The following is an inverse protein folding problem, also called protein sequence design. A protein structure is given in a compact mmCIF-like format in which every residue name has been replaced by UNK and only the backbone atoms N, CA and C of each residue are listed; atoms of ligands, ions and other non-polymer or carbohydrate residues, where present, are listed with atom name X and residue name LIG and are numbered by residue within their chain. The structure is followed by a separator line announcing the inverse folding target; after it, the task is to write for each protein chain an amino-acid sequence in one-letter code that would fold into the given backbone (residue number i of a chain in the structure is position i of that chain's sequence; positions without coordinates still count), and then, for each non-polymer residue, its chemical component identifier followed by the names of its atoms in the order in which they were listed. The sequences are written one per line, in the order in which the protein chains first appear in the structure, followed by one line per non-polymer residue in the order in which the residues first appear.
data_IF_158923885040
#
_entry.id   IF_158923885040
#
_cell.length_a   1.000
_cell.length_b   1.000
_cell.length_c   1.000
_cell.angle_alpha   90.00
_cell.angle_beta   90.00
_cell.angle_gamma   90.00
#
_symmetry.space_group_name_H-M   'P 1'
#
loop_
_entity.id
_entity.type
_entity.pdbx_description
1 polymer ?
#
# COMPACT_ATOMS: atom_id res chain seq x y z
N UNK A 1 7.12 9.57 -14.49
CA UNK A 1 6.71 8.36 -14.45
C UNK A 1 5.56 8.01 -14.27
N UNK A 2 5.20 7.07 -15.82
CA UNK A 2 3.58 7.01 -15.64
C UNK A 2 3.44 6.15 -14.07
N UNK A 3 2.20 5.82 -14.03
CA UNK A 3 1.74 5.73 -12.81
C UNK A 3 1.86 4.18 -12.84
N UNK A 4 1.91 3.62 -13.30
CA UNK A 4 1.98 2.04 -13.19
C UNK A 4 3.11 1.83 -13.15
N UNK A 5 4.55 2.50 -13.12
CA UNK A 5 5.93 2.48 -12.42
C UNK A 5 6.09 2.34 -11.32
N UNK A 6 5.14 3.04 -10.62
CA UNK A 6 5.16 3.46 -9.08
C UNK A 6 4.62 2.05 -8.55
N UNK A 7 3.47 1.60 -8.76
CA UNK A 7 2.95 0.17 -8.43
C UNK A 7 3.45 -0.90 -8.60
N UNK A 8 4.25 -1.08 -9.36
CA UNK A 8 5.39 -2.18 -10.12
C UNK A 8 6.27 -2.10 -8.90
N UNK A 9 7.41 -1.22 -8.75
CA UNK A 9 7.95 -0.82 -7.58
C UNK A 9 7.71 -1.47 -5.98
N UNK A 10 6.64 -1.03 -5.71
CA UNK A 10 5.82 -0.84 -4.39
C UNK A 10 5.26 -2.74 -4.44
N UNK A 11 5.23 -2.95 -5.49
CA UNK A 11 4.68 -4.62 -5.27
C UNK A 11 5.77 -5.37 -5.39
N UNK A 12 7.27 -4.80 -6.17
CA UNK A 12 8.22 -5.94 -5.83
C UNK A 12 8.76 -5.54 -4.72
N UNK A 13 8.98 -4.33 -3.81
CA UNK A 13 9.62 -4.16 -2.21
C UNK A 13 8.64 -5.40 -1.38
N UNK A 14 7.16 -5.21 -1.67
CA UNK A 14 6.53 -6.07 -0.94
C UNK A 14 7.00 -7.56 -1.20
N UNK A 15 6.37 -7.98 -1.92
CA UNK A 15 7.18 -9.35 -2.48
C UNK A 15 8.50 -9.78 -1.72
N UNK A 16 9.58 -8.91 -2.09
CA UNK A 16 11.05 -8.98 -1.57
C UNK A 16 10.68 -9.11 -0.39
N UNK A 17 9.47 -8.16 1.19
CA UNK A 17 9.50 -8.52 2.28
C UNK A 17 8.97 -9.78 3.00
N UNK A 18 8.18 -9.61 2.05
CA UNK A 18 7.18 -11.61 2.18
C UNK A 18 8.54 -12.43 2.40
N UNK A 19 9.44 -12.23 1.01
CA UNK A 19 10.35 -13.98 0.66
C UNK A 19 11.01 -13.83 2.03
N UNK A 20 11.93 -12.62 2.12
CA UNK A 20 13.00 -12.47 3.02
C UNK A 20 12.11 -12.97 4.31
N UNK A 21 11.11 -12.51 4.72
CA UNK A 21 10.20 -12.76 6.06
C UNK A 21 10.24 -14.58 6.12
N UNK A 22 9.67 -15.19 5.11
CA UNK A 22 9.46 -16.29 4.98
C UNK A 22 10.94 -17.37 5.13
N UNK A 23 11.30 -16.94 3.92
CA UNK A 23 13.10 -17.43 4.46
C UNK A 23 13.81 -17.47 5.59
N UNK A 24 13.83 -16.54 6.69
CA UNK A 24 14.43 -16.12 7.80
C UNK A 24 13.51 -17.06 8.45
N UNK A 25 12.26 -16.96 8.14
CA UNK A 25 11.18 -17.90 9.23
C UNK A 25 11.86 -19.36 9.36
N UNK A 26 11.88 -19.52 8.38
CA UNK A 26 12.10 -21.01 7.73
C UNK A 26 13.68 -21.67 8.36
N UNK A 27 14.80 -20.76 8.18
CA UNK A 27 15.78 -20.84 8.85
C UNK A 27 15.74 -20.83 10.04
N UNK A 28 15.23 -20.01 10.83
CA UNK A 28 14.79 -19.88 12.39
C UNK A 28 14.26 -21.26 12.75
N UNK A 29 13.54 -21.64 12.26
CA UNK A 29 12.98 -22.89 12.16
C UNK A 29 14.03 -24.30 12.25
N UNK A 30 14.88 -24.45 11.17
CA UNK A 30 15.75 -25.23 11.10
C UNK A 30 16.77 -25.17 12.03
N UNK A 31 17.17 -24.28 12.51
CA UNK A 31 17.95 -23.90 13.96
C UNK A 31 17.61 -24.36 14.78
N UNK A 32 16.24 -24.21 15.40
CA UNK A 32 15.73 -24.49 16.62
C UNK A 32 15.71 -26.10 16.75
N UNK A 33 15.23 -26.54 15.56
CA UNK A 33 15.09 -28.39 15.20
C UNK A 33 16.41 -28.86 15.94
N UNK A 34 17.69 -27.89 14.91
CA UNK A 34 19.04 -28.58 14.87
C UNK A 34 19.65 -28.12 16.33
N UNK A 35 19.18 -27.29 16.79
CA UNK A 35 19.70 -27.46 18.55
C UNK A 35 19.03 -28.59 19.33
N UNK A 36 17.65 -28.31 19.18
CA UNK A 36 16.84 -29.55 19.92
C UNK A 36 17.50 -30.88 19.48
N UNK A 37 17.56 -31.15 18.12
CA UNK A 37 18.67 -32.65 18.09
C UNK A 37 19.77 -32.53 18.42
N UNK A 38 20.60 -31.27 18.80
CA UNK A 38 21.86 -31.49 19.52
C UNK A 38 21.81 -31.76 20.92
N UNK A 39 20.48 -31.24 21.83
CA UNK A 39 20.43 -31.83 22.51
C UNK A 39 20.06 -32.65 23.44
N UNK A 40 19.38 -33.08 22.12
CA UNK A 40 18.63 -34.86 22.68
C UNK A 40 19.90 -35.34 22.59
N UNK A 41 20.11 -35.50 21.72
CA UNK A 41 21.51 -36.52 21.28
C UNK A 41 22.40 -36.18 21.79
N UNK A 42 22.99 -35.16 22.69
CA UNK A 42 23.90 -35.06 23.93
C UNK A 42 23.61 -35.79 25.28
N UNK A 43 22.03 -35.25 25.32
CA UNK A 43 21.32 -36.26 26.69
C UNK A 43 20.86 -38.10 26.35
N UNK A 44 20.27 -38.39 25.62
CA UNK A 44 20.57 -39.53 25.16
C UNK A 44 22.25 -40.56 25.22
N UNK A 45 23.18 -39.45 25.10
CA UNK A 45 24.30 -40.45 25.04
C UNK A 45 25.06 -40.15 26.31
N UNK A 46 24.31 -39.61 26.90
CA UNK A 46 24.94 -39.27 28.96
C UNK A 46 23.60 -39.73 29.47
N UNK A 47 22.72 -40.25 29.24
CA UNK A 47 21.92 -41.18 29.92
C UNK A 47 21.94 -42.67 30.06
N UNK A 48 22.08 -42.83 31.56
CA UNK A 48 22.65 -43.92 31.92
C UNK A 48 21.19 -45.19 32.27
N UNK A 49 19.87 -44.82 32.68
CA UNK A 49 18.85 -44.93 32.56
C UNK A 49 18.18 -46.20 31.33
N UNK A 50 16.96 -46.70 32.00
CA UNK A 50 16.48 -47.84 30.97
C UNK A 50 15.30 -46.61 29.97
N UNK A 51 14.51 -45.87 30.97
CA UNK A 51 13.66 -44.89 30.98
C UNK A 51 13.74 -43.21 31.18
N UNK A 52 12.74 -42.95 30.48
CA UNK A 52 12.75 -41.64 30.78
C UNK A 52 12.75 -40.98 32.07
N UNK A 53 13.69 -40.17 32.48
CA UNK A 53 13.11 -39.92 34.48
C UNK A 53 13.27 -38.44 34.06
N UNK A 54 12.43 -37.49 35.51
CA UNK A 54 12.62 -36.10 35.20
C UNK A 54 13.95 -35.35 35.33
N UNK A 55 15.06 -36.48 35.53
CA UNK A 55 16.25 -35.72 35.57
C UNK A 55 17.08 -35.46 34.23
N UNK A 56 16.45 -37.04 33.26
CA UNK A 56 16.84 -36.35 31.95
C UNK A 56 15.93 -35.06 31.08
N UNK A 57 14.77 -34.90 31.74
CA UNK A 57 14.19 -34.03 30.89
C UNK A 57 15.14 -32.61 31.35
N UNK A 58 15.33 -32.54 32.45
CA UNK A 58 15.96 -31.62 33.36
C UNK A 58 17.29 -31.08 32.61
N UNK A 59 18.03 -32.45 32.31
CA UNK A 59 19.54 -32.50 31.40
C UNK A 59 19.69 -32.31 30.03
N UNK A 60 18.52 -32.65 29.82
CA UNK A 60 18.10 -31.85 27.81
C UNK A 60 17.67 -30.34 28.01
N UNK A 61 16.62 -29.90 29.16
CA UNK A 61 16.82 -27.99 29.35
C UNK A 61 18.07 -27.88 29.34
N UNK A 62 19.00 -27.96 30.12
CA UNK A 62 20.53 -27.39 30.51
C UNK A 62 21.21 -27.87 28.77
N UNK A 63 20.88 -28.85 28.28
CA UNK A 63 21.65 -28.94 27.01
C UNK A 63 21.12 -28.23 25.94
N UNK A 64 20.07 -27.34 25.60
CA UNK A 64 19.33 -26.18 24.61
C UNK A 64 20.33 -25.15 24.63
N UNK A 65 20.68 -24.66 23.40
CA UNK A 65 21.86 -23.68 23.62
C UNK A 65 20.50 -22.51 23.53
N UNK A 66 19.67 -22.69 23.02
CA UNK A 66 18.80 -21.29 22.96
C UNK A 66 17.92 -21.43 24.36
N UNK A 67 18.01 -20.29 25.06
CA UNK A 67 17.57 -20.12 26.48
C UNK A 67 16.05 -20.05 25.88
N UNK A 68 15.53 -19.58 25.20
CA UNK A 68 14.19 -18.90 24.76
C UNK A 68 13.40 -20.69 24.92
N UNK A 69 13.75 -21.48 24.59
CA UNK A 69 13.34 -22.91 24.37
C UNK A 69 13.43 -23.52 25.46
N UNK A 70 13.77 -23.18 26.80
CA UNK A 70 14.07 -24.53 27.93
C UNK A 70 13.01 -24.02 28.76
N UNK A 71 11.77 -23.16 28.95
CA UNK A 71 10.75 -23.31 29.64
C UNK A 71 9.49 -24.35 29.06
N UNK A 72 9.63 -24.42 27.44
CA UNK A 72 8.76 -25.24 26.63
C UNK A 72 9.16 -26.16 25.78
N UNK A 73 9.82 -26.48 26.09
CA UNK A 73 10.98 -28.11 25.75
C UNK A 73 10.58 -28.90 26.74
N UNK A 74 10.12 -30.52 26.25
CA UNK A 74 10.01 -31.57 27.11
C UNK A 74 10.00 -32.57 25.88
N UNK A 75 10.69 -33.68 26.61
CA UNK A 75 10.81 -34.96 25.96
C UNK A 75 10.07 -35.88 26.17
N UNK A 76 9.38 -37.01 24.97
CA UNK A 76 8.27 -37.41 24.83
C UNK A 76 8.91 -38.47 24.32
N UNK A 77 7.89 -40.03 24.75
CA UNK A 77 8.37 -41.38 23.80
C UNK A 77 6.98 -41.32 22.68
N UNK A 78 7.76 -41.72 21.60
CA UNK A 78 7.28 -41.69 19.97
C UNK A 78 6.03 -42.46 20.35
N UNK A 79 5.75 -43.03 21.18
CA UNK A 79 4.22 -43.79 20.82
C UNK A 79 2.96 -42.82 21.55
N UNK A 80 3.76 -41.75 21.35
CA UNK A 80 2.38 -40.57 22.35
C UNK A 80 1.96 -39.50 20.79
N UNK A 81 1.03 -40.43 20.28
CA UNK A 81 0.64 -39.15 19.23
C UNK A 81 -0.01 -38.03 19.68
N UNK A 82 0.49 -36.80 19.35
CA UNK A 82 0.13 -35.41 20.20
C UNK A 82 0.05 -34.61 19.16
N UNK A 83 -1.26 -34.23 18.97
CA UNK A 83 -2.12 -33.40 18.11
C UNK A 83 -1.49 -31.56 17.66
N UNK A 84 -0.44 -31.67 18.34
CA UNK A 84 -0.20 -30.09 18.86
C UNK A 84 0.99 -30.01 17.59
N UNK A 85 0.44 -28.29 17.54
CA UNK A 85 1.15 -27.50 16.44
C UNK A 85 2.36 -27.13 17.02
N UNK A 86 3.33 -27.71 17.72
CA UNK A 86 4.84 -27.68 18.16
C UNK A 86 5.78 -28.15 16.82
N UNK A 87 6.90 -27.89 18.08
CA UNK A 87 8.43 -27.92 16.61
C UNK A 87 8.67 -29.02 17.52
N UNK A 88 9.10 -30.48 16.33
CA UNK A 88 9.89 -31.65 16.55
C UNK A 88 11.25 -31.83 16.04
N UNK A 89 11.97 -32.29 17.54
CA UNK A 89 13.60 -32.77 17.05
C UNK A 89 12.52 -33.67 16.24
N UNK A 90 14.60 -34.50 15.29
CA UNK A 90 14.24 -36.24 14.82
C UNK A 90 13.99 -36.85 15.78
N UNK A 91 13.78 -38.27 15.00
CA UNK A 91 13.62 -39.69 16.05
C UNK A 91 14.93 -39.96 16.50
N UNK A 92 15.39 -40.21 17.10
CA UNK A 92 16.30 -40.95 17.98
C UNK A 92 15.82 -42.07 19.00
N UNK A 93 16.87 -43.00 18.46
CA UNK A 93 16.83 -44.19 18.96
C UNK A 93 17.57 -44.31 20.92
N UNK A 94 16.66 -45.12 21.77
CA UNK A 94 16.92 -44.49 23.04
C UNK A 94 18.57 -45.62 22.92
N UNK A 95 19.45 -45.34 24.40
CA UNK A 95 20.24 -46.10 24.01
C UNK A 95 20.09 -48.22 24.77
N UNK A 96 19.55 -48.05 25.71
CA UNK A 96 19.50 -48.94 26.66
C UNK A 96 18.19 -49.99 26.06
N UNK A 97 17.43 -49.50 25.09
CA UNK A 97 15.91 -50.43 24.66
C UNK A 97 15.76 -49.88 23.14
N UNK A 98 14.51 -50.56 22.77
CA UNK A 98 14.55 -50.39 21.01
C UNK A 98 13.25 -49.26 20.71
N UNK A 99 13.15 -48.41 21.49
CA UNK A 99 11.99 -47.16 21.56
C UNK A 99 12.57 -46.41 20.88
N UNK A 100 12.06 -45.27 20.00
CA UNK A 100 12.27 -43.87 19.52
C UNK A 100 12.02 -42.92 20.30
N UNK A 101 12.72 -42.07 20.82
CA UNK A 101 12.57 -40.86 21.62
C UNK A 101 12.43 -39.65 20.76
N UNK A 102 11.48 -38.55 20.94
CA UNK A 102 11.54 -37.01 20.64
C UNK A 102 11.43 -35.70 21.60
N UNK A 103 12.05 -35.05 21.23
CA UNK A 103 12.12 -33.63 21.59
C UNK A 103 11.07 -32.94 21.18
N UNK A 104 10.06 -32.04 21.95
CA UNK A 104 8.85 -31.16 21.72
C UNK A 104 9.35 -30.17 22.37
N UNK A 105 8.87 -28.87 21.78
CA UNK A 105 8.72 -27.79 22.23
C UNK A 105 7.46 -27.09 21.34
N UNK A 106 6.68 -26.72 22.61
CA UNK A 106 5.64 -25.93 22.56
C UNK A 106 5.74 -24.62 22.45
N UNK A 107 6.72 -24.15 21.00
CA UNK A 107 6.56 -22.91 20.38
C UNK A 107 5.77 -21.98 19.50
N UNK A 108 5.27 -21.37 20.55
CA UNK A 108 4.00 -20.55 19.23
C UNK A 108 5.12 -19.56 18.02
N UNK A 109 4.29 -19.34 17.10
CA UNK A 109 4.69 -18.86 15.92
C UNK A 109 5.13 -17.70 15.95
N UNK A 110 4.87 -16.53 16.91
CA UNK A 110 5.31 -15.05 17.27
C UNK A 110 6.81 -15.00 18.23
N UNK A 111 6.65 -16.57 18.66
CA UNK A 111 8.20 -17.23 19.39
C UNK A 111 9.20 -17.43 18.46
N UNK A 112 8.69 -18.14 17.39
CA UNK A 112 10.15 -18.69 16.00
C UNK A 112 10.15 -17.31 15.48
N UNK A 113 9.14 -15.87 15.15
CA UNK A 113 9.75 -14.91 14.30
C UNK A 113 10.15 -13.59 15.14
N UNK A 114 10.16 -14.04 16.60
CA UNK A 114 10.95 -13.09 17.60
C UNK A 114 12.75 -13.69 17.62
N UNK A 115 12.41 -14.99 17.64
CA UNK A 115 14.33 -15.64 17.38
C UNK A 115 14.75 -15.81 16.01
N UNK A 116 13.86 -15.30 14.96
CA UNK A 116 14.19 -15.27 13.80
C UNK A 116 14.57 -13.96 13.25
N UNK A 117 15.90 -13.66 12.34
CA UNK A 117 16.37 -12.37 11.91
C UNK A 117 15.58 -11.69 11.21
N UNK A 118 14.42 -11.17 11.56
CA UNK A 118 13.76 -10.23 10.97
C UNK A 118 14.26 -8.73 10.00
N UNK A 119 15.26 -8.85 10.56
CA UNK A 119 15.79 -7.35 10.24
C UNK A 119 15.85 -6.44 8.24
N UNK A 120 15.38 -7.55 7.17
CA UNK A 120 15.79 -6.99 6.40
C UNK A 120 13.93 -7.23 5.63
N UNK A 121 13.44 -8.07 6.21
CA UNK A 121 12.00 -8.11 6.05
C UNK A 121 11.81 -6.95 6.63
N UNK A 122 11.83 -6.38 7.72
CA UNK A 122 11.40 -5.00 8.63
C UNK A 122 11.92 -3.76 7.68
N UNK A 123 13.17 -3.90 7.35
CA UNK A 123 13.46 -2.92 6.55
C UNK A 123 13.03 -2.68 4.80
N UNK A 124 12.61 -3.87 4.18
CA UNK A 124 11.91 -3.62 3.05
C UNK A 124 10.32 -3.16 3.47
N UNK A 125 9.66 -3.63 4.45
CA UNK A 125 8.26 -2.96 4.98
C UNK A 125 8.69 -2.11 5.39
N UNK A 126 9.66 -1.23 6.00
CA UNK A 126 9.65 0.14 6.15
C UNK A 126 9.93 0.50 4.49
N UNK A 127 10.30 0.35 3.61
CA UNK A 127 10.91 1.04 2.41
C UNK A 127 9.33 1.11 1.63
N UNK A 128 8.62 -0.43 1.60
CA UNK A 128 7.36 0.25 0.98
C UNK A 128 6.37 0.79 2.01
N UNK A 129 6.44 1.38 3.23
CA UNK A 129 5.59 2.39 3.80
C UNK A 129 5.67 3.29 3.62
N UNK A 130 6.91 4.11 3.13
CA UNK A 130 7.73 5.10 2.92
C UNK A 130 7.19 5.89 1.23
N UNK A 131 7.58 4.34 0.85
CA UNK A 131 7.01 4.80 -1.05
C UNK A 131 5.49 4.64 -0.88
N UNK A 132 4.70 3.86 -0.43
CA UNK A 132 3.48 4.42 -0.69
C UNK A 132 3.04 5.69 0.36
N UNK A 133 3.01 5.99 0.98
CA UNK A 133 3.36 7.39 1.83
C UNK A 133 3.48 8.36 0.41
N UNK A 134 4.79 8.59 -0.07
CA UNK A 134 5.24 9.28 -1.14
C UNK A 134 4.56 8.76 -2.07
N UNK A 135 4.13 8.02 -2.59
CA UNK A 135 3.47 8.14 -4.10
C UNK A 135 1.85 8.94 -3.75
N UNK A 136 1.18 8.30 -2.72
CA UNK A 136 -0.09 8.83 -2.25
C UNK A 136 -0.03 10.46 -2.47
N UNK A 137 1.32 10.52 -1.18
CA UNK A 137 1.60 12.15 -1.36
C UNK A 137 1.66 13.03 -2.75
N UNK A 138 2.28 12.38 -3.83
CA UNK A 138 2.51 12.80 -4.96
C UNK A 138 0.94 13.05 -5.51
N UNK A 139 0.94 12.39 -5.81
CA UNK A 139 -0.57 11.88 -6.60
C UNK A 139 -1.56 12.90 -5.86
N UNK A 140 -2.02 13.07 -4.51
CA UNK A 140 -2.85 14.32 -3.83
C UNK A 140 -1.82 15.27 -4.58
N UNK A 141 -0.95 15.75 -4.51
CA UNK A 141 -0.25 17.23 -5.05
C UNK A 141 -0.53 17.11 -6.64
N UNK A 142 -0.56 15.45 -7.23
CA UNK A 142 -1.42 15.85 -8.56
C UNK A 142 -2.39 16.43 -8.65
N UNK A 143 -3.40 15.75 -7.60
CA UNK A 143 -4.52 16.03 -8.17
C UNK A 143 -5.50 17.10 -7.62
N UNK A 144 -4.74 17.99 -6.80
CA UNK A 144 -4.99 19.28 -6.10
C UNK A 144 -4.90 20.12 -7.62
N UNK A 145 -4.43 19.79 -8.68
CA UNK A 145 -4.66 20.56 -9.92
C UNK A 145 -5.82 20.11 -11.10
N UNK A 146 -6.53 19.92 -10.39
CA UNK A 146 -8.33 19.15 -11.06
C UNK A 146 -9.18 19.78 -10.12
N UNK A 147 -9.50 21.15 -10.93
CA UNK A 147 -10.64 21.51 -10.20
C UNK A 147 -12.00 20.87 -11.32
N UNK A 148 -12.55 20.32 -10.92
CA UNK A 148 -14.01 19.83 -11.05
C UNK A 148 -15.34 20.42 -11.28
N UNK A 149 -16.21 20.33 -12.67
CA UNK A 149 -17.59 21.35 -12.34
C UNK A 149 -18.15 20.89 -12.98
N UNK A 150 -19.61 20.22 -12.87
CA UNK A 150 -20.29 19.48 -13.68
C UNK A 150 -19.32 18.12 -14.28
N UNK A 151 -19.97 17.87 -15.83
CA UNK A 151 -19.01 16.98 -16.81
C UNK A 151 -17.58 17.39 -16.98
N UNK A 152 -17.25 18.49 -16.28
CA UNK A 152 -15.64 18.96 -17.07
C UNK A 152 -14.91 19.01 -16.16
N UNK A 153 -13.69 18.70 -16.71
CA UNK A 153 -12.32 18.62 -15.32
C UNK A 153 -11.69 19.51 -16.01
N UNK A 154 -10.87 20.73 -15.07
CA UNK A 154 -9.58 21.36 -15.67
C UNK A 154 -8.14 20.87 -15.15
N UNK A 155 -7.61 20.65 -16.21
CA UNK A 155 -6.11 19.95 -15.68
C UNK A 155 -5.72 21.60 -15.69
N UNK A 156 -4.69 21.82 -14.36
CA UNK A 156 -4.19 22.92 -14.26
C UNK A 156 -2.45 23.07 -14.46
N UNK A 157 -2.01 22.09 -14.88
CA UNK A 157 -0.67 21.16 -15.20
C UNK A 157 -0.70 22.09 -16.83
N UNK A 158 -2.24 21.52 -17.88
CA UNK A 158 -1.74 21.59 -19.01
C UNK A 158 -3.00 22.41 -19.52
N UNK A 159 -3.66 23.19 -18.53
CA UNK A 159 -4.20 24.52 -18.84
C UNK A 159 -5.66 23.89 -19.76
N UNK A 160 -6.14 22.56 -20.10
CA UNK A 160 -6.94 22.53 -21.00
C UNK A 160 -8.23 21.42 -20.40
N UNK A 161 -9.06 21.61 -19.88
CA UNK A 161 -10.70 21.72 -19.98
C UNK A 161 -10.97 19.05 -20.53
N UNK A 162 -11.01 18.63 -19.57
CA UNK A 162 -11.46 17.02 -20.38
C UNK A 162 -12.23 17.04 -19.38
N UNK A 163 -13.21 16.29 -20.38
CA UNK A 163 -14.69 15.58 -19.92
C UNK A 163 -14.73 14.37 -18.91
N UNK A 164 -15.45 14.22 -17.57
CA UNK A 164 -15.83 12.82 -17.18
C UNK A 164 -15.10 11.79 -17.57
N UNK A 165 -15.11 11.42 -18.78
CA UNK A 165 -14.93 10.15 -19.64
C UNK A 165 -13.22 10.61 -20.26
N UNK A 166 -12.47 11.64 -19.36
CA UNK A 166 -11.27 12.27 -19.84
C UNK A 166 -11.17 12.59 -21.79
N UNK A 167 -12.09 12.55 -22.00
CA UNK A 167 -11.87 13.04 -23.81
C UNK A 167 -11.37 14.78 -23.58
N UNK A 168 -10.38 15.01 -24.38
CA UNK A 168 -10.09 16.59 -24.13
C UNK A 168 -10.55 17.45 -25.28
N UNK A 169 -11.06 18.28 -24.39
CA UNK A 169 -12.50 19.59 -24.87
C UNK A 169 -11.50 19.88 -25.22
N UNK A 170 -11.71 19.89 -27.28
CA UNK A 170 -11.20 21.17 -28.44
C UNK A 170 -11.99 22.40 -27.98
N UNK A 171 -11.22 23.38 -27.32
CA UNK A 171 -11.49 24.46 -27.42
C UNK A 171 -10.43 25.27 -28.22
N UNK A 172 -10.99 26.49 -28.66
CA UNK A 172 -9.96 27.47 -29.42
C UNK A 172 -9.36 28.31 -28.26
N UNK A 173 -8.55 28.91 -28.25
CA UNK A 173 -7.11 29.65 -26.82
C UNK A 173 -8.31 30.69 -26.35
N UNK A 174 -9.07 31.53 -27.21
CA UNK A 174 -10.31 32.55 -26.16
C UNK A 174 -11.09 31.84 -25.32
N UNK A 175 -11.89 30.74 -26.33
CA UNK A 175 -12.83 29.88 -25.49
C UNK A 175 -11.84 29.31 -24.00
N UNK A 176 -11.32 29.02 -24.31
CA UNK A 176 -10.69 28.41 -23.21
C UNK A 176 -9.81 29.47 -22.02
N UNK A 177 -9.35 30.67 -22.41
CA UNK A 177 -8.99 31.93 -21.40
C UNK A 177 -10.63 32.02 -20.70
N UNK A 178 -11.78 32.31 -21.40
CA UNK A 178 -13.00 32.03 -20.84
C UNK A 178 -13.22 31.27 -20.07
N UNK A 179 -12.98 30.19 -20.26
CA UNK A 179 -13.07 28.95 -19.14
C UNK A 179 -13.24 28.85 -17.88
N UNK A 180 -11.48 29.54 -18.13
CA UNK A 180 -10.27 29.48 -17.41
C UNK A 180 -11.24 30.65 -15.92
N UNK A 181 -11.40 31.92 -16.83
CA UNK A 181 -12.02 32.98 -16.16
C UNK A 181 -13.05 32.27 -15.20
N UNK A 182 -14.24 31.59 -15.96
CA UNK A 182 -15.28 31.37 -14.72
C UNK A 182 -14.68 30.25 -14.04
N UNK A 183 -14.12 29.52 -14.19
CA UNK A 183 -13.49 28.28 -12.90
C UNK A 183 -12.98 29.09 -12.21
N UNK A 184 -11.75 30.21 -11.90
CA UNK A 184 -11.15 31.15 -11.30
C UNK A 184 -12.15 31.42 -10.24
N UNK A 185 -13.37 31.72 -10.60
CA UNK A 185 -14.21 33.22 -9.97
C UNK A 185 -15.19 32.56 -9.35
N UNK A 186 -15.01 33.00 -7.55
CA UNK A 186 -15.82 31.94 -6.40
C UNK A 186 -17.24 31.97 -6.75
N UNK A 187 -17.90 32.57 -7.42
CA UNK A 187 -18.87 32.88 -7.47
C UNK A 187 -19.80 31.90 -9.07
N UNK A 188 -18.79 31.71 -9.68
CA UNK A 188 -18.79 31.33 -11.28
C UNK A 188 -19.90 32.15 -12.07
N UNK A 189 -19.64 33.69 -11.55
CA UNK A 189 -20.28 34.82 -12.57
C UNK A 189 -18.78 35.74 -12.49
N UNK A 190 -19.45 36.33 -13.93
CA UNK A 190 -17.97 37.49 -14.41
C UNK A 190 -18.79 38.53 -15.34
N UNK A 191 -18.21 39.78 -15.10
CA UNK A 191 -19.22 40.93 -15.61
C UNK A 191 -18.64 41.36 -16.80
N UNK A 192 -19.52 41.46 -17.96
CA UNK A 192 -19.26 41.86 -19.19
C UNK A 192 -18.07 42.30 -19.59
N UNK A 193 -17.68 43.68 -18.50
CA UNK A 193 -16.73 44.81 -18.63
C UNK A 193 -15.53 43.52 -18.55
N UNK A 194 -15.40 42.78 -17.44
CA UNK A 194 -14.00 42.17 -16.91
C UNK A 194 -13.25 40.96 -17.95
N UNK A 195 -14.84 40.96 -18.76
CA UNK A 195 -14.82 39.73 -19.25
C UNK A 195 -13.57 40.34 -21.03
N UNK A 196 -14.58 41.91 -21.49
CA UNK A 196 -13.83 42.25 -22.30
C UNK A 196 -12.77 42.64 -21.72
N UNK A 197 -11.95 43.61 -20.77
CA UNK A 197 -11.08 43.97 -20.35
C UNK A 197 -9.94 42.80 -20.28
N UNK A 198 -10.12 41.33 -19.89
CA UNK A 198 -9.12 40.15 -20.06
C UNK A 198 -9.10 39.82 -21.23
N UNK A 199 -9.97 39.70 -22.17
CA UNK A 199 -9.64 38.58 -23.55
C UNK A 199 -9.08 39.85 -24.32
N UNK A 200 -10.01 41.64 -24.28
CA UNK A 200 -9.52 42.11 -25.37
C UNK A 200 -8.98 43.77 -24.94
N UNK A 201 -7.55 43.81 -24.76
CA UNK A 201 -7.23 45.13 -23.23
C UNK A 201 -7.31 45.95 -24.55
N UNK A 202 -7.00 46.21 -25.90
CA UNK A 202 -7.03 47.45 -26.80
C UNK A 202 -8.30 47.60 -27.49
N UNK A 203 -9.67 46.43 -27.47
CA UNK A 203 -10.65 46.86 -28.05
C UNK A 203 -11.91 47.92 -27.00
N UNK A 204 -11.93 49.12 -26.99
CA UNK A 204 -12.94 49.92 -26.40
C UNK A 204 -14.33 49.17 -26.27
N UNK A 205 -14.53 48.59 -27.54
CA UNK A 205 -16.34 48.07 -27.12
C UNK A 205 -16.14 46.83 -27.74
N UNK A 206 -15.22 45.46 -26.82
CA UNK A 206 -15.63 44.43 -27.58
C UNK A 206 -16.95 43.31 -27.49
N UNK A 207 -18.18 44.14 -26.84
CA UNK A 207 -19.39 43.39 -26.63
C UNK A 207 -19.50 42.64 -27.41
N UNK A 208 -20.18 42.76 -28.75
CA UNK A 208 -20.45 42.40 -30.00
C UNK A 208 -19.39 40.84 -29.97
N UNK A 209 -18.36 41.16 -29.71
CA UNK A 209 -17.57 39.74 -29.87
C UNK A 209 -17.36 38.62 -29.25
N UNK A 210 -17.77 39.46 -27.82
CA UNK A 210 -17.84 38.48 -26.45
C UNK A 210 -18.89 37.70 -26.72
N UNK A 211 -20.44 37.95 -27.40
CA UNK A 211 -21.79 37.60 -27.53
C UNK A 211 -21.35 36.26 -28.46
N UNK A 212 -20.21 37.26 -29.72
CA UNK A 212 -20.25 35.52 -30.52
C UNK A 212 -19.76 34.58 -30.14
N UNK A 213 -18.83 34.81 -29.29
CA UNK A 213 -17.76 33.77 -28.90
C UNK A 213 -18.64 32.60 -28.10
N UNK A 214 -19.63 33.82 -26.79
CA UNK A 214 -20.32 32.77 -25.94
C UNK A 214 -21.31 32.44 -26.69
N UNK A 215 -22.03 32.64 -27.73
CA UNK A 215 -23.21 31.89 -28.54
C UNK A 215 -22.20 30.52 -28.86
N UNK A 216 -21.10 31.20 -29.58
CA UNK A 216 -20.45 29.80 -30.53
C UNK A 216 -19.84 28.48 -28.87
N UNK A 217 -19.29 29.29 -27.58
CA UNK A 217 -19.15 28.11 -26.95
C UNK A 217 -20.53 27.36 -25.87
N UNK A 218 -21.65 28.20 -26.10
CA UNK A 218 -23.01 27.44 -25.34
C UNK A 218 -22.99 26.03 -25.60
N UNK A 219 -23.06 25.95 -27.24
CA UNK A 219 -23.59 24.13 -27.57
C UNK A 219 -22.06 23.12 -27.15
N UNK A 220 -20.96 23.57 -27.43
CA UNK A 220 -19.92 22.62 -26.62
C UNK A 220 -19.87 22.57 -25.49
N UNK A 221 -20.15 23.06 -24.42
CA UNK A 221 -20.33 23.32 -23.30
C UNK A 221 -21.57 22.39 -22.72
N UNK A 222 -22.42 22.51 -23.20
CA UNK A 222 -23.88 22.03 -23.31
C UNK A 222 -24.23 20.89 -23.52
N UNK A 223 -23.13 20.38 -24.40
CA UNK A 223 -22.70 18.98 -25.48
C UNK A 223 -21.96 18.08 -24.38
N UNK A 224 -20.95 18.51 -23.82
CA UNK A 224 -19.12 17.93 -23.52
C UNK A 224 -19.85 18.36 -22.13
N UNK A 225 -20.10 19.16 -21.39
CA UNK A 225 -19.98 19.53 -20.02
C UNK A 225 -21.16 19.45 -19.21
N UNK A 226 -22.91 19.35 -19.60
CA UNK A 226 -23.97 20.09 -19.32
C UNK A 226 -24.00 21.06 -18.05
N UNK A 227 -22.69 21.75 -18.66
CA UNK A 227 -22.84 23.18 -17.72
C UNK A 227 -23.64 24.51 -19.02
N UNK A 228 -24.65 25.53 -18.11
CA UNK A 228 -25.14 26.25 -19.24
C UNK A 228 -24.95 27.59 -18.56
N UNK A 229 -24.74 28.74 -19.56
CA UNK A 229 -24.17 30.26 -19.35
C UNK A 229 -25.64 31.21 -19.25
N UNK A 230 -26.08 31.28 -18.06
CA UNK A 230 -27.28 31.70 -17.57
C UNK A 230 -26.71 33.25 -18.36
N UNK A 231 -27.39 34.71 -19.05
CA UNK A 231 -27.07 35.95 -18.75
C UNK A 231 -28.37 36.64 -17.83
N UNK A 232 -27.76 36.93 -17.15
CA UNK A 232 -28.27 37.77 -16.17
C UNK A 232 -28.97 39.20 -16.39
N UNK A 233 -29.92 39.75 -15.93
CA UNK A 233 -30.34 41.30 -16.60
C UNK A 233 -29.72 42.34 -16.16
N UNK A 234 -28.23 42.09 -15.53
CA UNK A 234 -27.61 43.20 -15.67
C UNK A 234 -25.99 42.91 -15.83
N UNK A 235 -25.96 42.36 -17.54
CA UNK A 235 -24.74 42.08 -17.76
C UNK A 235 -23.61 41.00 -17.59
N UNK A 236 -24.27 40.25 -16.89
CA UNK A 236 -23.55 39.22 -15.91
C UNK A 236 -23.27 38.34 -16.46
N UNK A 237 -22.77 37.36 -16.67
CA UNK A 237 -22.57 35.76 -17.18
C UNK A 237 -22.41 35.16 -15.93
N UNK A 238 -23.12 34.25 -15.92
CA UNK A 238 -23.01 32.60 -14.69
C UNK A 238 -22.95 31.59 -15.11
N UNK A 239 -22.14 30.91 -14.82
CA UNK A 239 -21.65 29.31 -15.89
C UNK A 239 -22.60 28.99 -14.52
N UNK A 240 -23.47 28.06 -14.59
CA UNK A 240 -24.35 27.19 -13.86
C UNK A 240 -24.38 25.23 -14.26
N UNK A 241 -24.69 24.72 -13.76
CA UNK A 241 -24.97 23.00 -14.42
C UNK A 241 -26.45 23.21 -14.89
N UNK A 242 -26.23 22.59 -15.96
CA UNK A 242 -28.02 21.68 -16.42
C UNK A 242 -28.48 20.78 -15.69
N UNK A 243 -29.48 21.09 -15.02
CA UNK A 243 -30.43 19.64 -14.89
C UNK A 243 -30.39 18.97 -16.07
#
# INVERSE_FOLDING_TARGET
MKPYHSILLFMAIVAGAIMSGHYNYRRAEDAIVADMNRALSKTVAQCQEEWITPDTIRDYRRNLTMAALRPYATVQYYAVEDQGNGLRSCKMRWRHNDFNVQGYAHVSFASVLLLSDQRLSAALSLLAVVWGLFSVFLFMRQRRGKVVLGEMMLCEDDKRFYTLRHDAIRLTPMQNQLMQMFFRSETHELTKQEICDCLWPKKPDASATLYTLIKRLRPIIEEQGKLKIASGRGQNYRLSQSD
#
